data_IF_094508899538
#
_entry.id   IF_094508899538
#
_cell.length_a   1.000
_cell.length_b   1.000
_cell.length_c   1.000
_cell.angle_alpha   90.00
_cell.angle_beta   90.00
_cell.angle_gamma   90.00
#
_symmetry.space_group_name_H-M   'P 1'
#
loop_
_entity.id
_entity.type
_entity.pdbx_description
1 polymer ?
#
# COMPACT_ATOMS: atom_id res chain seq x y z
N UNK A 1 -19.78 18.99 0.11
CA UNK A 1 -20.57 18.16 1.14
C UNK A 1 -20.74 17.04 0.72
N UNK A 2 -20.45 16.15 1.54
CA UNK A 2 -20.72 14.70 1.61
C UNK A 2 -21.95 14.48 2.23
N UNK A 3 -22.55 13.10 2.08
CA UNK A 3 -23.23 12.16 2.70
C UNK A 3 -23.27 10.49 2.73
N UNK A 4 -23.26 10.23 3.77
CA UNK A 4 -22.73 9.03 4.33
C UNK A 4 -23.91 8.47 5.24
N UNK A 5 -23.87 7.53 4.73
CA UNK A 5 -25.43 6.29 5.21
C UNK A 5 -24.75 5.04 5.25
N UNK A 6 -24.35 4.30 6.76
CA UNK A 6 -23.68 3.16 7.17
C UNK A 6 -24.55 2.46 8.03
N UNK A 7 -25.10 1.40 7.59
CA UNK A 7 -25.90 0.11 8.48
C UNK A 7 -24.48 -0.91 8.75
N UNK A 8 -24.05 -1.03 9.83
CA UNK A 8 -23.51 -2.58 10.00
C UNK A 8 -24.24 -2.95 10.66
N UNK A 9 -23.82 -4.51 10.64
CA UNK A 9 -24.46 -5.40 10.90
C UNK A 9 -24.23 -6.92 10.51
N UNK A 10 -22.93 -7.00 12.20
CA UNK A 10 -21.50 -8.20 11.96
C UNK A 10 -22.22 -8.92 13.12
N UNK A 11 -21.97 -10.51 12.70
CA UNK A 11 -22.44 -11.26 13.73
C UNK A 11 -21.19 -12.60 13.40
N UNK A 12 -21.05 -13.20 14.38
CA UNK A 12 -20.80 -14.32 14.01
C UNK A 12 -21.29 -15.75 15.25
N UNK A 13 -21.91 -16.45 14.75
CA UNK A 13 -22.06 -18.04 15.57
C UNK A 13 -20.86 -18.93 15.57
N UNK A 14 -21.02 -19.16 16.53
CA UNK A 14 -19.78 -20.11 16.77
C UNK A 14 -20.04 -21.92 17.47
N UNK A 15 -19.80 -22.92 17.04
CA UNK A 15 -20.01 -23.64 18.00
C UNK A 15 -19.10 -23.81 19.09
N UNK A 16 -19.66 -25.17 19.84
CA UNK A 16 -18.98 -25.16 21.18
C UNK A 16 -17.34 -25.39 21.09
N UNK A 17 -16.84 -25.88 19.82
CA UNK A 17 -15.22 -25.65 19.82
C UNK A 17 -14.82 -24.66 18.98
N UNK A 18 -15.93 -23.72 19.00
CA UNK A 18 -15.18 -21.96 18.74
C UNK A 18 -15.09 -21.99 17.12
N UNK A 19 -15.64 -22.93 16.26
CA UNK A 19 -15.75 -22.97 14.53
C UNK A 19 -17.00 -22.07 14.14
N UNK A 20 -17.00 -21.44 13.04
CA UNK A 20 -17.76 -20.86 12.34
C UNK A 20 -17.92 -21.93 11.30
N UNK A 21 -18.74 -22.80 11.75
CA UNK A 21 -19.63 -23.73 10.34
C UNK A 21 -20.68 -23.14 10.13
N UNK A 22 -20.82 -23.58 8.46
CA UNK A 22 -21.56 -23.59 7.97
C UNK A 22 -22.94 -25.01 8.44
N UNK A 23 -23.85 -24.73 9.00
CA UNK A 23 -25.04 -25.54 9.41
C UNK A 23 -25.43 -26.17 8.05
N UNK A 24 -24.84 -27.16 8.37
CA UNK A 24 -24.90 -29.01 7.69
C UNK A 24 -26.49 -29.09 7.48
N UNK A 25 -27.73 -28.69 7.16
CA UNK A 25 -29.16 -28.99 7.24
C UNK A 25 -29.41 -30.44 7.11
N UNK A 26 -28.23 -30.81 6.01
CA UNK A 26 -28.86 -32.68 5.52
C UNK A 26 -28.23 -33.43 6.30
N UNK A 27 -27.77 -33.20 7.38
CA UNK A 27 -27.90 -34.28 8.55
C UNK A 27 -28.25 -34.30 9.50
N UNK A 28 -29.70 -34.55 10.06
CA UNK A 28 -30.28 -34.01 11.05
C UNK A 28 -30.01 -35.01 11.89
N UNK A 29 -29.63 -34.54 12.91
CA UNK A 29 -29.21 -34.75 14.80
C UNK A 29 -27.62 -34.41 15.13
N UNK A 30 -26.79 -33.54 13.57
CA UNK A 30 -25.32 -33.79 14.66
C UNK A 30 -24.91 -32.07 14.97
N UNK A 31 -26.14 -31.16 14.75
CA UNK A 31 -25.73 -30.01 15.62
C UNK A 31 -26.91 -29.63 16.43
N UNK A 32 -27.04 -29.66 18.14
CA UNK A 32 -27.93 -29.20 18.74
C UNK A 32 -28.14 -27.97 18.57
N UNK A 33 -28.91 -27.30 18.16
CA UNK A 33 -28.58 -25.33 18.73
C UNK A 33 -28.79 -24.98 20.14
N UNK A 34 -28.37 -25.67 20.87
CA UNK A 34 -28.00 -25.37 22.58
C UNK A 34 -26.15 -25.14 22.14
N UNK A 35 -25.90 -26.08 21.08
CA UNK A 35 -23.60 -26.01 21.08
C UNK A 35 -23.86 -24.69 20.30
N UNK A 36 -24.60 -24.03 20.17
CA UNK A 36 -24.35 -22.55 18.96
C UNK A 36 -24.50 -21.41 20.18
N UNK A 37 -23.21 -20.71 20.08
CA UNK A 37 -22.97 -19.79 20.47
C UNK A 37 -22.72 -18.31 19.79
N UNK A 38 -23.04 -17.03 19.92
CA UNK A 38 -22.82 -16.04 19.60
C UNK A 38 -21.63 -15.40 20.02
N UNK A 39 -20.59 -15.10 19.23
CA UNK A 39 -19.47 -15.13 19.29
C UNK A 39 -19.51 -12.98 19.66
N UNK A 40 -19.93 -12.62 18.89
CA UNK A 40 -19.82 -11.11 18.55
C UNK A 40 -21.20 -10.95 17.85
N UNK A 41 -21.90 -9.48 18.58
CA UNK A 41 -22.80 -8.79 17.42
C UNK A 41 -22.33 -7.59 17.73
N UNK A 42 -22.21 -7.05 16.60
CA UNK A 42 -22.32 -5.56 16.26
C UNK A 42 -23.28 -4.99 15.73
N UNK A 43 -23.76 -4.00 15.73
CA UNK A 43 -25.04 -3.15 14.97
C UNK A 43 -24.64 -2.13 15.22
N UNK A 44 -24.61 -0.80 14.45
CA UNK A 44 -24.65 0.52 14.29
C UNK A 44 -25.36 0.84 13.12
N UNK A 45 -26.32 1.70 13.29
CA UNK A 45 -26.57 2.90 12.17
C UNK A 45 -26.39 4.32 12.46
N UNK A 46 -25.82 4.47 11.20
CA UNK A 46 -25.00 6.29 11.05
C UNK A 46 -25.40 6.83 9.95
N UNK A 47 -25.49 8.07 10.07
CA UNK A 47 -26.20 9.13 9.21
C UNK A 47 -25.93 10.19 9.34
N UNK A 48 -24.66 10.65 8.41
CA UNK A 48 -23.68 12.03 8.76
C UNK A 48 -23.85 12.78 7.17
N UNK A 49 -23.74 13.69 7.76
CA UNK A 49 -23.52 14.85 5.73
C UNK A 49 -22.28 15.74 6.33
N UNK A 50 -21.12 15.62 6.35
CA UNK A 50 -19.84 16.50 6.94
C UNK A 50 -20.03 16.94 5.89
N UNK A 51 -18.88 18.19 6.24
CA UNK A 51 -18.85 19.17 4.78
C UNK A 51 -16.96 19.58 5.10
N UNK A 52 -16.30 19.37 3.75
CA UNK A 52 -15.08 19.61 4.01
C UNK A 52 -14.71 21.01 3.45
N UNK A 53 -13.78 21.88 3.80
CA UNK A 53 -13.76 23.09 3.22
C UNK A 53 -12.06 23.34 3.17
N UNK A 54 -11.04 23.23 1.76
CA UNK A 54 -9.71 23.09 1.70
C UNK A 54 -9.51 24.86 1.21
N UNK A 55 -7.93 24.79 1.03
CA UNK A 55 -7.56 26.02 0.40
C UNK A 55 -6.05 25.71 0.64
N UNK A 56 -4.98 26.08 -0.43
CA UNK A 56 -3.80 26.05 -0.21
C UNK A 56 -3.34 27.71 -0.93
N UNK A 57 -1.83 27.91 -0.57
CA UNK A 57 -1.04 28.49 -1.30
C UNK A 57 0.32 28.07 -1.13
N UNK A 58 1.25 28.67 -2.12
CA UNK A 58 2.16 27.98 -2.65
C UNK A 58 3.04 28.53 -3.33
N UNK A 59 4.13 28.99 -3.22
CA UNK A 59 5.35 29.65 -3.62
C UNK A 59 6.46 28.83 -4.44
N UNK A 60 7.19 28.92 -5.67
CA UNK A 60 8.22 28.09 -5.93
C UNK A 60 8.83 29.22 -6.68
N UNK A 61 10.03 29.40 -6.13
CA UNK A 61 11.50 30.39 -6.92
C UNK A 61 12.29 29.57 -7.46
N UNK A 62 13.39 29.87 -8.64
CA UNK A 62 14.10 29.46 -9.21
C UNK A 62 15.35 30.53 -9.13
N UNK A 63 16.39 30.18 -8.61
CA UNK A 63 17.57 31.27 -8.62
C UNK A 63 18.50 30.64 -8.68
N UNK A 64 19.77 31.55 -9.09
CA UNK A 64 21.10 30.91 -9.42
C UNK A 64 22.18 31.65 -8.06
N UNK A 65 22.65 30.90 -7.27
CA UNK A 65 23.80 31.21 -6.09
C UNK A 65 25.12 30.63 -7.33
N UNK A 66 26.01 32.25 -7.44
CA UNK A 66 26.82 32.13 -8.22
C UNK A 66 27.03 30.75 -9.47
N UNK A 67 27.23 29.82 -9.95
CA UNK A 67 27.02 29.13 -10.91
C UNK A 67 25.90 27.79 -10.24
N UNK A 68 25.86 27.83 -8.73
CA UNK A 68 24.80 26.73 -8.24
C UNK A 68 23.47 27.00 -8.94
N UNK A 69 22.19 26.07 -9.11
CA UNK A 69 20.90 25.99 -9.44
C UNK A 69 20.75 25.79 -8.50
N UNK A 70 19.40 26.75 -7.54
CA UNK A 70 19.08 26.63 -6.68
C UNK A 70 17.19 26.55 -6.73
N UNK A 71 16.36 25.97 -6.14
CA UNK A 71 15.31 25.66 -6.23
C UNK A 71 14.83 25.95 -4.90
N UNK A 72 13.94 26.41 -4.82
CA UNK A 72 12.97 26.84 -3.38
C UNK A 72 11.32 26.62 -3.62
N UNK A 73 10.55 25.66 -2.74
CA UNK A 73 9.64 25.39 -3.01
C UNK A 73 8.60 25.35 -1.39
N UNK A 74 7.81 26.16 -1.26
CA UNK A 74 7.51 26.57 0.23
C UNK A 74 5.26 26.65 -0.27
N UNK A 75 4.73 25.98 0.87
CA UNK A 75 3.64 26.02 0.85
C UNK A 75 3.07 25.71 2.05
N UNK A 76 1.40 26.38 2.18
CA UNK A 76 0.47 26.23 3.25
C UNK A 76 -0.53 25.72 2.77
N UNK A 77 -1.27 24.88 3.34
CA UNK A 77 -2.35 24.18 3.13
C UNK A 77 -3.26 24.43 4.42
N UNK A 78 -4.42 24.76 4.66
CA UNK A 78 -5.47 24.77 5.49
C UNK A 78 -6.43 23.91 5.08
N UNK A 79 -7.20 23.25 6.44
CA UNK A 79 -8.67 22.57 5.80
C UNK A 79 -9.18 22.44 6.79
N UNK A 80 -10.76 22.45 6.70
CA UNK A 80 -11.55 22.20 7.74
C UNK A 80 -12.89 21.13 7.74
N UNK A 81 -13.16 20.53 8.72
CA UNK A 81 -14.03 19.51 8.84
C UNK A 81 -14.83 19.94 9.43
N UNK A 82 -16.46 19.87 9.30
CA UNK A 82 -17.53 20.45 10.25
C UNK A 82 -17.87 18.96 10.93
N UNK A 83 -17.81 17.70 11.02
CA UNK A 83 -17.95 16.56 11.47
C UNK A 83 -17.37 16.46 12.99
N UNK A 84 -16.09 16.96 13.08
CA UNK A 84 -15.29 16.98 14.33
C UNK A 84 -15.04 18.39 14.80
N UNK A 85 -15.46 19.82 13.82
CA UNK A 85 -15.05 21.00 14.17
C UNK A 85 -13.52 21.10 14.00
N UNK A 86 -12.81 20.44 13.50
CA UNK A 86 -11.24 20.36 13.12
C UNK A 86 -10.31 21.42 11.90
N UNK A 87 -9.75 21.96 12.41
CA UNK A 87 -9.10 23.40 11.42
C UNK A 87 -7.66 22.70 11.57
N UNK A 88 -6.99 22.00 10.54
CA UNK A 88 -5.67 21.59 10.38
C UNK A 88 -4.78 23.02 9.85
N UNK A 89 -3.79 22.75 9.36
CA UNK A 89 -2.66 24.01 8.55
C UNK A 89 -1.33 23.03 8.45
N UNK A 90 -1.19 22.65 6.81
CA UNK A 90 0.19 21.74 6.50
C UNK A 90 1.18 22.73 6.01
N UNK A 91 1.77 22.94 6.64
CA UNK A 91 2.76 23.82 5.77
C UNK A 91 4.26 22.85 5.53
N UNK A 92 4.36 23.01 4.43
CA UNK A 92 5.63 22.01 3.53
C UNK A 92 6.61 23.25 3.18
N UNK A 93 7.76 22.44 2.90
CA UNK A 93 8.98 23.13 2.19
C UNK A 93 9.72 22.11 1.82
N UNK A 94 10.54 22.43 0.48
CA UNK A 94 11.50 22.16 -0.34
C UNK A 94 12.60 22.87 -0.51
N UNK A 95 13.77 22.20 -0.23
CA UNK A 95 14.84 23.26 -0.79
C UNK A 95 15.51 21.85 -1.75
N UNK A 96 15.73 22.83 -2.94
CA UNK A 96 17.11 21.87 -3.96
C UNK A 96 18.23 22.68 -4.49
N UNK A 97 19.06 22.03 -4.85
CA UNK A 97 20.43 22.67 -5.38
C UNK A 97 21.26 21.68 -6.16
N UNK A 98 21.34 22.37 -7.71
CA UNK A 98 21.83 21.78 -8.61
C UNK A 98 23.64 22.58 -8.79
N UNK A 99 24.44 21.50 -8.30
CA UNK A 99 26.08 22.22 -8.61
C UNK A 99 26.40 21.93 -10.25
N UNK A 100 27.56 23.12 -10.27
CA UNK A 100 27.69 23.43 -11.79
C UNK A 100 29.02 22.52 -11.34
N UNK A 101 28.95 21.32 -11.35
CA UNK A 101 30.12 20.43 -11.78
C UNK A 101 29.86 18.79 -12.91
N UNK A 102 31.22 18.32 -13.23
CA UNK A 102 31.44 17.75 -14.22
C UNK A 102 30.12 16.79 -14.38
N UNK A 103 29.44 16.37 -12.58
CA UNK A 103 28.69 14.96 -12.57
C UNK A 103 27.28 15.91 -12.61
N UNK A 104 26.01 15.58 -12.90
CA UNK A 104 24.22 15.71 -13.20
C UNK A 104 23.79 15.45 -12.03
N UNK A 105 23.72 16.01 -11.01
CA UNK A 105 23.19 15.65 -9.14
C UNK A 105 22.42 17.02 -8.91
N UNK A 106 21.21 16.34 -8.25
CA UNK A 106 20.67 17.53 -7.60
C UNK A 106 20.37 16.72 -6.61
N UNK A 107 20.81 17.31 -5.34
CA UNK A 107 19.98 17.21 -4.04
C UNK A 107 18.80 18.02 -3.65
N UNK A 108 18.35 16.98 -2.90
CA UNK A 108 16.92 18.11 -2.18
C UNK A 108 17.09 17.67 -0.82
N UNK A 109 16.02 18.48 -0.01
CA UNK A 109 15.88 17.97 1.51
C UNK A 109 14.28 18.77 1.24
N UNK A 110 13.62 18.25 1.64
CA UNK A 110 12.20 18.03 2.06
C UNK A 110 11.68 18.15 3.52
N UNK A 111 10.87 18.69 3.73
CA UNK A 111 10.11 19.02 5.13
C UNK A 111 8.86 19.11 5.23
N UNK A 112 7.54 19.09 6.43
CA UNK A 112 6.34 19.62 6.95
C UNK A 112 6.04 18.84 7.48
N UNK A 113 5.17 19.38 7.58
CA UNK A 113 3.59 18.37 8.71
C UNK A 113 2.30 18.10 7.67
N UNK A 114 1.88 17.12 8.38
CA UNK A 114 0.94 16.64 7.07
C UNK A 114 -0.39 16.33 7.70
N UNK A 115 -1.55 16.39 7.46
CA UNK A 115 -2.23 15.78 8.10
C UNK A 115 -3.42 14.71 7.46
N UNK A 116 -3.86 13.81 7.96
CA UNK A 116 -5.07 12.74 7.81
C UNK A 116 -5.79 13.08 7.73
N UNK A 117 -6.93 13.77 7.85
CA UNK A 117 -8.33 13.73 8.17
C UNK A 117 -8.43 12.11 8.03
N UNK A 118 -9.25 11.64 9.00
CA UNK A 118 -9.73 9.82 9.14
C UNK A 118 -10.51 9.83 7.91
N UNK A 119 -10.28 8.76 7.11
CA UNK A 119 -11.72 8.14 6.52
C UNK A 119 -12.91 7.67 7.24
N UNK A 120 -13.75 7.52 6.63
CA UNK A 120 -15.08 6.83 7.48
C UNK A 120 -14.99 5.57 7.60
N UNK A 121 -14.23 4.39 7.56
CA UNK A 121 -14.28 3.38 8.22
C UNK A 121 -13.01 3.29 9.63
N UNK A 122 -12.70 4.60 9.56
CA UNK A 122 -11.39 4.99 10.59
C UNK A 122 -12.14 5.61 11.78
N UNK A 123 -13.47 6.20 11.46
CA UNK A 123 -14.28 6.94 12.66
C UNK A 123 -15.50 6.49 13.15
N UNK A 124 -15.38 5.19 12.78
CA UNK A 124 -16.04 3.66 13.41
C UNK A 124 -15.72 2.75 14.41
N UNK A 125 -16.04 3.25 15.45
CA UNK A 125 -15.21 2.30 16.77
C UNK A 125 -16.39 0.97 16.72
N UNK A 126 -15.35 0.33 17.28
CA UNK A 126 -15.67 -1.25 17.48
C UNK A 126 -17.20 -1.70 17.65
N UNK A 127 -17.88 -0.85 18.46
CA UNK A 127 -19.58 -0.81 18.25
C UNK A 127 -19.95 -0.47 16.94
N UNK A 128 -19.04 -0.24 16.58
CA UNK A 128 -20.39 0.55 15.16
C UNK A 128 -20.71 1.78 14.83
N UNK A 129 -20.28 2.63 15.83
CA UNK A 129 -20.87 3.83 16.05
C UNK A 129 -19.95 4.73 15.49
N UNK A 130 -20.01 6.12 15.20
CA UNK A 130 -19.31 6.91 14.66
C UNK A 130 -18.22 7.67 15.86
N UNK A 131 -17.38 8.01 16.08
CA UNK A 131 -16.29 8.78 16.98
C UNK A 131 -16.97 9.54 16.43
N UNK A 132 -17.52 11.35 16.97
CA UNK A 132 -16.86 12.40 16.75
C UNK A 132 -15.88 13.25 16.89
N UNK A 133 -15.41 12.89 18.11
CA UNK A 133 -14.23 12.87 18.24
C UNK A 133 -12.60 13.38 18.03
N UNK A 134 -12.48 12.22 17.34
CA UNK A 134 -11.71 11.65 16.41
C UNK A 134 -11.10 12.64 15.53
N UNK A 135 -9.65 12.83 15.91
CA UNK A 135 -9.05 14.05 15.08
C UNK A 135 -8.19 13.59 13.78
N UNK A 136 -7.30 14.73 13.15
CA UNK A 136 -6.69 13.83 12.00
C UNK A 136 -5.36 13.66 12.49
N UNK A 137 -4.86 12.37 12.05
CA UNK A 137 -3.86 11.71 11.97
C UNK A 137 -2.49 12.84 11.73
N UNK A 138 -1.86 13.49 12.41
CA UNK A 138 -0.61 13.86 11.71
C UNK A 138 0.56 13.21 11.94
N UNK A 139 1.39 13.72 10.75
CA UNK A 139 2.65 13.25 10.57
C UNK A 139 4.08 14.37 10.01
N UNK A 140 4.71 14.53 11.03
CA UNK A 140 6.38 15.18 10.63
C UNK A 140 6.95 14.55 9.99
N UNK A 141 7.91 14.99 9.00
CA UNK A 141 8.52 14.18 7.71
C UNK A 141 9.51 14.90 7.32
N UNK A 142 10.53 14.33 7.65
CA UNK A 142 12.06 14.44 6.89
C UNK A 142 12.56 14.02 5.58
N UNK A 143 12.59 14.66 4.55
CA UNK A 143 13.41 13.69 3.28
C UNK A 143 14.72 14.83 2.52
N UNK A 144 15.62 13.23 2.83
CA UNK A 144 16.56 13.70 1.89
C UNK A 144 16.87 13.59 0.67
N UNK A 145 17.01 13.41 -0.42
CA UNK A 145 17.08 12.70 -1.71
C UNK A 145 18.21 13.35 -2.43
N UNK A 146 18.53 12.48 -3.45
CA UNK A 146 19.68 12.77 -4.51
C UNK A 146 19.52 12.05 -5.89
N UNK A 147 19.30 12.96 -6.66
CA UNK A 147 18.97 12.34 -8.39
C UNK A 147 20.39 12.48 -9.05
N UNK A 148 21.04 11.43 -9.49
CA UNK A 148 22.38 11.44 -10.08
C UNK A 148 21.99 10.89 -11.80
N UNK A 149 21.99 11.78 -12.54
CA UNK A 149 21.92 11.17 -14.14
C UNK A 149 23.64 11.31 -14.56
N UNK A 150 23.69 10.17 -15.48
CA UNK A 150 25.01 9.62 -15.39
C UNK A 150 24.90 9.02 -16.84
N UNK A 151 25.88 8.75 -17.89
CA UNK A 151 26.00 7.87 -19.25
C UNK A 151 26.25 6.47 -18.79
N UNK A 152 25.64 5.27 -18.67
CA UNK A 152 26.71 4.49 -18.83
C UNK A 152 26.86 3.39 -20.17
N UNK A 153 27.98 3.18 -20.52
CA UNK A 153 27.88 2.32 -22.11
C UNK A 153 27.33 3.24 -23.05
N UNK A 154 27.42 4.86 -23.00
CA UNK A 154 26.74 5.58 -23.88
C UNK A 154 25.22 5.84 -23.82
N UNK A 155 24.85 5.33 -22.60
CA UNK A 155 22.94 5.29 -22.59
C UNK A 155 23.14 6.10 -21.21
N UNK A 156 21.74 6.96 -21.06
CA UNK A 156 21.05 7.67 -20.19
C UNK A 156 20.83 6.78 -19.26
N UNK A 157 21.37 6.97 -17.54
CA UNK A 157 20.95 6.56 -16.95
C UNK A 157 20.49 7.19 -15.72
N UNK A 158 19.47 6.95 -14.39
CA UNK A 158 19.12 8.15 -13.60
C UNK A 158 19.22 6.89 -12.09
N UNK A 159 20.21 7.40 -11.30
CA UNK A 159 19.79 6.68 -9.79
C UNK A 159 18.88 7.95 -9.24
N UNK A 160 17.64 7.37 -8.44
CA UNK A 160 17.39 8.63 -7.13
C UNK A 160 17.70 7.30 -6.16
N UNK A 161 17.90 8.45 -4.86
CA UNK A 161 17.92 7.65 -3.90
C UNK A 161 17.53 8.34 -2.83
N UNK A 162 17.15 8.23 -1.73
CA UNK A 162 16.04 8.96 -0.95
C UNK A 162 16.39 8.17 0.83
N UNK A 163 16.48 9.15 1.66
CA UNK A 163 16.40 8.98 2.89
C UNK A 163 15.25 9.50 3.67
N UNK A 164 14.67 8.86 4.67
CA UNK A 164 13.05 9.63 5.22
C UNK A 164 13.52 9.42 6.52
N UNK A 165 12.98 10.46 7.58
CA UNK A 165 12.49 10.26 9.09
C UNK A 165 10.65 10.46 8.71
N UNK A 166 10.56 9.93 9.62
CA UNK A 166 8.58 10.44 10.07
C UNK A 166 8.27 10.46 11.13
N UNK A 167 7.70 11.03 11.82
CA UNK A 167 7.16 10.70 12.93
C UNK A 167 5.64 11.20 12.94
N UNK A 168 4.88 10.31 13.36
CA UNK A 168 3.29 10.32 13.55
C UNK A 168 2.83 10.80 14.88
N UNK A 169 1.97 11.04 14.90
CA UNK A 169 0.58 11.29 16.27
C UNK A 169 -0.80 11.16 16.03
N UNK A 170 -1.11 11.25 16.88
CA UNK A 170 -2.71 10.89 16.81
C UNK A 170 -2.86 9.77 15.62
N UNK A 171 -2.48 8.50 15.77
CA UNK A 171 -2.70 7.67 14.91
C UNK A 171 -3.81 7.15 15.44
N UNK A 172 -4.31 6.68 14.69
CA UNK A 172 -5.76 5.71 14.57
C UNK A 172 -5.28 4.09 14.53
N UNK A 173 -5.33 3.28 15.24
CA UNK A 173 -4.57 2.06 15.07
C UNK A 173 -5.84 1.57 14.22
N UNK A 174 -5.17 0.03 13.86
CA UNK A 174 -6.34 -0.98 13.11
C UNK A 174 -5.59 -2.58 13.84
N UNK A 175 -6.39 -3.36 13.34
CA UNK A 175 -5.96 -4.78 13.62
C UNK A 175 -6.50 -5.53 12.34
N UNK A 176 -5.84 -6.67 12.12
CA UNK A 176 -5.79 -7.37 10.73
C UNK A 176 -6.59 -8.50 11.52
N UNK A 177 -8.36 -8.75 11.60
CA UNK A 177 -9.08 -9.41 12.10
C UNK A 177 -9.15 -10.75 10.66
N UNK A 178 -8.73 -11.59 10.96
CA UNK A 178 -8.14 -12.47 9.35
C UNK A 178 -7.85 -11.81 8.55
N UNK A 179 -8.70 -11.47 7.50
CA UNK A 179 -8.34 -10.56 6.15
C UNK A 179 -8.76 -9.18 6.40
N UNK A 180 -9.60 -8.85 7.23
CA UNK A 180 -10.29 -7.67 7.12
C UNK A 180 -9.45 -6.36 8.65
N UNK A 181 -9.79 -5.62 7.70
CA UNK A 181 -9.10 -4.30 8.78
C UNK A 181 -9.83 -3.77 9.40
N UNK A 182 -9.72 -3.39 10.51
CA UNK A 182 -10.41 -3.13 12.03
C UNK A 182 -10.06 -2.19 12.49
N UNK A 183 -10.45 -0.91 12.61
CA UNK A 183 -9.75 0.31 13.27
C UNK A 183 -10.18 0.27 14.88
N UNK A 184 -9.70 0.95 15.59
CA UNK A 184 -10.29 1.46 16.52
C UNK A 184 -10.91 2.38 17.56
N UNK A 185 -11.33 3.13 15.87
CA UNK A 185 -12.22 4.34 16.23
C UNK A 185 -11.94 5.85 16.98
N UNK A 186 -10.61 4.94 17.42
CA UNK A 186 -9.56 6.75 18.62
C UNK A 186 -8.42 6.68 17.95
N UNK A 187 -8.21 7.83 18.60
CA UNK A 187 -6.48 8.71 18.59
C UNK A 187 -5.70 8.21 19.55
N UNK A 188 -5.30 6.90 20.06
CA UNK A 188 -4.57 6.65 20.79
C UNK A 188 -3.15 5.67 20.61
N UNK A 189 -2.65 5.81 19.26
CA UNK A 189 -1.39 5.73 18.56
C UNK A 189 -0.38 6.92 18.77
N UNK A 190 0.43 6.26 18.85
CA UNK A 190 1.87 7.01 18.11
C UNK A 190 2.92 6.82 17.53
N UNK A 191 3.72 6.69 16.65
CA UNK A 191 4.62 6.72 15.62
C UNK A 191 5.84 7.01 15.13
N UNK A 192 6.94 6.26 14.77
CA UNK A 192 7.45 6.61 13.62
C UNK A 192 7.84 5.93 12.48
N UNK A 193 8.43 6.49 11.20
CA UNK A 193 8.96 5.66 10.36
C UNK A 193 10.23 5.93 10.09
N UNK A 194 10.93 5.28 9.64
CA UNK A 194 12.29 5.90 8.58
C UNK A 194 12.38 4.61 7.91
N UNK A 195 13.30 4.98 6.72
CA UNK A 195 13.51 4.26 5.58
C UNK A 195 15.06 4.68 4.27
N UNK A 196 15.17 3.95 3.75
CA UNK A 196 15.96 4.31 2.42
C UNK A 196 16.04 3.51 1.47
N UNK A 197 15.50 4.62 0.08
CA UNK A 197 15.32 3.88 -0.57
C UNK A 197 16.22 3.97 -1.99
N UNK A 198 16.30 3.17 -3.38
CA UNK A 198 17.10 3.98 -4.04
C UNK A 198 16.75 3.12 -5.53
N UNK A 199 16.45 3.55 -6.43
CA UNK A 199 15.78 3.86 -7.74
C UNK A 199 17.29 3.51 -9.24
N UNK A 200 17.29 2.47 -9.47
CA UNK A 200 17.57 2.82 -10.93
C UNK A 200 17.33 2.53 -12.45
N UNK A 201 16.81 3.60 -13.02
CA UNK A 201 16.07 4.26 -14.22
C UNK A 201 16.63 4.31 -15.39
N UNK A 202 16.78 3.60 -16.60
CA UNK A 202 17.31 3.86 -17.35
C UNK A 202 17.24 2.77 -18.39
N UNK A 203 18.34 2.94 -19.96
CA UNK A 203 18.29 1.96 -21.24
C UNK A 203 19.19 1.22 -21.00
N UNK A 204 19.16 -0.14 -20.31
CA UNK A 204 19.62 -1.23 -20.16
C UNK A 204 19.92 -1.63 -21.57
N UNK A 205 19.44 -1.85 -22.40
CA UNK A 205 18.83 -2.06 -23.59
C UNK A 205 18.62 -0.78 -24.32
N UNK A 206 19.41 -0.87 -25.63
CA UNK A 206 18.97 0.99 -26.76
C UNK A 206 16.99 0.76 -27.31
N UNK A 207 16.79 2.02 -26.58
CA UNK A 207 15.32 2.20 -26.80
C UNK A 207 14.44 1.55 -26.13
N UNK A 208 15.03 0.82 -24.62
CA UNK A 208 13.77 0.14 -23.97
C UNK A 208 14.31 0.43 -22.36
N UNK A 209 13.03 1.30 -22.24
CA UNK A 209 13.51 1.69 -20.01
C UNK A 209 13.46 0.32 -19.34
N UNK A 210 14.08 0.60 -18.38
CA UNK A 210 14.05 -0.41 -17.41
C UNK A 210 14.59 -0.19 -16.23
N UNK A 211 13.99 -0.71 -15.01
CA UNK A 211 14.60 -0.43 -14.13
C UNK A 211 14.39 -1.34 -12.78
N UNK A 212 15.40 -0.97 -11.62
CA UNK A 212 15.49 -1.80 -10.77
C UNK A 212 15.35 -1.00 -8.80
N UNK A 213 14.91 -1.30 -8.35
CA UNK A 213 14.53 -0.58 -6.99
C UNK A 213 14.64 -1.37 -5.77
N UNK A 214 15.19 -1.11 -4.78
CA UNK A 214 15.67 -1.23 -3.27
C UNK A 214 14.98 -0.19 -2.19
N UNK A 215 14.06 -1.06 -1.72
CA UNK A 215 13.99 0.02 -0.28
C UNK A 215 14.01 -1.13 1.15
N UNK A 216 14.51 -0.09 2.01
CA UNK A 216 14.61 -0.74 3.94
C UNK A 216 13.62 0.24 4.38
N UNK A 217 12.91 -0.17 4.98
CA UNK A 217 12.04 0.81 5.80
C UNK A 217 11.13 -0.06 7.17
N UNK A 218 11.05 0.98 8.03
CA UNK A 218 10.75 0.69 9.20
C UNK A 218 9.95 1.31 9.90
N UNK A 219 8.87 0.48 10.40
CA UNK A 219 7.57 1.60 10.80
C UNK A 219 7.12 0.70 12.02
N UNK A 220 7.17 1.69 12.57
CA UNK A 220 6.68 1.70 14.37
C UNK A 220 5.65 2.35 14.92
N UNK A 221 4.94 1.79 15.52
CA UNK A 221 3.97 2.25 16.61
C UNK A 221 3.56 1.84 17.97
N UNK A 222 3.05 2.84 19.01
CA UNK A 222 3.16 2.59 20.19
C UNK A 222 1.74 2.91 20.50
N UNK A 223 1.03 1.90 21.26
CA UNK A 223 -0.84 2.25 21.05
C UNK A 223 -0.71 2.56 23.19
N UNK A 224 -1.36 3.06 23.18
CA UNK A 224 -1.78 3.77 24.37
C UNK A 224 -0.71 3.19 25.38
N UNK A 225 0.44 3.74 25.40
CA UNK A 225 2.07 3.96 25.78
C UNK A 225 2.45 2.96 26.25
N UNK A 226 1.66 1.32 25.79
CA UNK A 226 2.19 0.10 26.12
C UNK A 226 3.67 -0.30 25.57
N UNK A 227 4.77 0.06 24.80
CA UNK A 227 5.66 0.11 23.87
C UNK A 227 5.77 0.25 22.48
N UNK A 228 6.85 0.36 21.94
CA UNK A 228 6.79 0.08 20.40
C UNK A 228 6.48 -1.31 19.90
N UNK A 229 5.70 -1.44 18.64
CA UNK A 229 5.73 -2.70 18.07
C UNK A 229 5.65 -2.48 16.29
N UNK A 230 6.29 -3.21 16.37
CA UNK A 230 5.90 -3.12 14.52
C UNK A 230 4.49 -2.97 13.92
N UNK A 231 4.46 -1.70 13.05
CA UNK A 231 2.81 -1.54 12.26
C UNK A 231 2.33 -2.52 11.54
N UNK A 232 1.33 -3.42 11.20
CA UNK A 232 0.84 -4.04 10.04
C UNK A 232 1.61 -3.38 9.09
N UNK A 233 1.20 -2.63 8.45
CA UNK A 233 2.74 -1.75 7.38
C UNK A 233 3.73 -2.29 7.29
N UNK A 234 4.57 -2.30 8.33
CA UNK A 234 6.25 -2.88 8.18
C UNK A 234 6.60 -3.54 7.49
N UNK A 235 7.32 -2.82 6.26
CA UNK A 235 7.58 -3.79 4.77
C UNK A 235 8.65 -4.30 4.61
N UNK A 236 9.82 -4.00 6.28
CA UNK A 236 11.31 -4.26 5.86
C UNK A 236 11.92 -4.00 4.78
N UNK A 237 12.71 -5.25 3.88
CA UNK A 237 12.86 -4.59 2.70
C UNK A 237 11.92 -5.12 1.55
N UNK A 238 12.24 -4.19 0.09
CA UNK A 238 11.37 -4.65 -0.63
C UNK A 238 12.21 -4.29 -1.74
N UNK A 239 12.78 -5.56 -2.76
CA UNK A 239 13.40 -5.10 -4.13
C UNK A 239 12.08 -5.39 -5.20
N UNK A 240 12.45 -4.75 -6.27
CA UNK A 240 11.29 -4.79 -7.81
C UNK A 240 12.07 -4.22 -8.54
N UNK A 241 11.83 -5.16 -9.94
CA UNK A 241 12.86 -4.82 -11.09
C UNK A 241 11.52 -4.77 -12.24
N UNK A 242 11.69 -3.97 -13.41
CA UNK A 242 11.23 -4.10 -13.97
C UNK A 242 12.13 -3.96 -15.49
N UNK A 243 12.65 -4.94 -16.41
CA UNK A 243 13.26 -5.28 -17.15
C UNK A 243 13.15 -5.78 -18.43
N UNK A 244 12.73 -4.88 -19.70
CA UNK A 244 12.63 -5.21 -20.91
C UNK A 244 14.03 -5.59 -22.11
N UNK A 245 13.65 -6.10 -22.83
CA UNK A 245 14.37 -6.15 -24.00
C UNK A 245 14.06 -6.78 -25.66
N UNK A 246 14.21 -6.25 -26.60
CA UNK A 246 13.64 -6.83 -27.70
C UNK A 246 14.63 -8.81 -27.80
N UNK A 247 13.55 -8.95 -28.32
CA UNK A 247 13.59 -10.95 -29.30
C UNK A 247 15.38 -10.74 -30.34
N UNK A 248 16.10 -11.26 -29.92
CA UNK A 248 17.29 -11.25 -30.85
C UNK A 248 16.69 -11.62 -32.35
N UNK A 249 16.51 -11.05 -33.36
CA UNK A 249 16.49 -11.57 -34.40
C UNK A 249 14.68 -10.84 -35.49
N UNK A 250 14.43 -10.25 -33.94
CA UNK A 250 13.08 -10.35 -34.45
C UNK A 250 12.58 -8.72 -33.35
N UNK A 251 13.24 -7.65 -33.86
CA UNK A 251 12.78 -6.80 -32.95
C UNK A 251 11.55 -5.40 -32.82
N UNK A 252 10.46 -6.55 -33.89
CA UNK A 252 8.98 -6.44 -33.46
C UNK A 252 8.39 -7.01 -31.92
N UNK A 253 9.58 -8.08 -31.62
CA UNK A 253 9.43 -8.84 -30.08
C UNK A 253 9.56 -8.39 -29.34
N UNK A 254 8.96 -8.07 -27.90
CA UNK A 254 9.55 -7.43 -27.00
C UNK A 254 9.05 -8.26 -25.97
N UNK A 255 10.35 -8.97 -25.00
CA UNK A 255 10.33 -9.71 -23.59
C UNK A 255 10.38 -8.83 -22.20
N UNK A 256 9.59 -8.83 -21.55
CA UNK A 256 9.22 -8.45 -20.57
C UNK A 256 9.48 -8.93 -19.09
N UNK A 257 10.24 -8.64 -18.01
CA UNK A 257 10.41 -9.68 -17.09
C UNK A 257 10.46 -8.74 -15.99
N UNK A 258 9.30 -9.08 -14.62
CA UNK A 258 9.14 -8.26 -13.67
C UNK A 258 9.31 -9.44 -12.77
N UNK A 259 10.20 -8.84 -11.59
CA UNK A 259 10.72 -9.57 -10.66
C UNK A 259 9.98 -8.50 -9.45
N UNK A 260 9.44 -9.23 -8.08
CA UNK A 260 9.13 -8.37 -6.78
C UNK A 260 9.57 -9.24 -5.79
N UNK A 261 10.18 -8.74 -4.39
CA UNK A 261 10.56 -9.65 -3.61
C UNK A 261 9.96 -8.81 -2.14
N UNK A 262 9.21 -8.87 -1.58
CA UNK A 262 8.84 -8.17 -0.49
C UNK A 262 9.40 -9.00 0.98
N UNK A 263 9.72 -8.81 2.00
CA UNK A 263 9.64 -9.42 3.26
C UNK A 263 8.40 -9.47 3.41
N UNK A 264 7.75 -10.88 4.41
CA UNK A 264 6.35 -11.20 5.08
C UNK A 264 6.44 -9.45 5.91
N UNK A 265 4.95 -9.41 5.83
CA UNK A 265 4.24 -8.36 6.73
C UNK A 265 4.36 -8.84 8.40
N UNK A 266 4.11 -7.83 9.21
CA UNK A 266 4.05 -8.23 10.83
C UNK A 266 2.52 -9.18 11.00
N UNK A 267 2.45 -10.05 11.57
CA UNK A 267 1.57 -10.91 11.66
C UNK A 267 1.49 -11.47 13.26
N UNK A 268 0.30 -11.25 13.73
CA UNK A 268 -0.35 -11.30 15.17
C UNK A 268 -0.65 -13.07 15.31
N UNK A 269 -0.57 -13.35 16.65
CA UNK A 269 -2.08 -14.87 17.04
C UNK A 269 -3.33 -13.58 16.69
N UNK A 270 -4.82 -14.57 16.76
CA UNK A 270 -5.80 -14.25 17.20
C UNK A 270 -6.28 -13.24 18.27
N UNK A 271 -6.58 -12.25 18.19
CA UNK A 271 -6.91 -11.28 19.43
C UNK A 271 -8.05 -12.05 20.54
N UNK A 272 -7.38 -12.30 21.63
CA UNK A 272 -7.82 -12.60 22.46
C UNK A 272 -9.71 -12.43 22.42
N UNK A 273 -10.68 -13.03 23.16
CA UNK A 273 -11.83 -12.49 23.39
C UNK A 273 -11.41 -11.71 25.04
N UNK A 274 -12.78 -10.33 25.35
CA UNK A 274 -12.53 -9.89 26.74
C UNK A 274 -13.64 -11.07 27.06
N UNK A 275 -14.53 -11.01 28.77
CA UNK A 275 -15.62 -11.16 29.16
C UNK A 275 -16.43 -11.31 28.67
N UNK A 276 -16.69 -10.38 27.54
CA UNK A 276 -18.13 -10.04 27.31
C UNK A 276 -18.32 -10.55 25.66
N UNK A 277 -16.72 -11.50 25.59
CA UNK A 277 -16.50 -11.80 23.58
C UNK A 277 -16.44 -10.91 23.07
N UNK A 278 -16.16 -9.59 23.22
CA UNK A 278 -15.45 -8.68 22.35
C UNK A 278 -13.71 -8.56 21.82
N UNK A 279 -13.40 -8.29 21.13
CA UNK A 279 -12.13 -8.46 20.94
C UNK A 279 -10.89 -7.51 21.56
N UNK A 280 -10.20 -8.38 22.40
CA UNK A 280 -9.23 -7.54 23.49
C UNK A 280 -8.29 -6.80 22.23
N UNK A 281 -8.80 -5.68 22.50
CA UNK A 281 -7.74 -4.80 21.71
C UNK A 281 -6.25 -4.39 22.82
N UNK A 282 -6.16 -4.82 23.61
CA UNK A 282 -5.27 -4.83 25.32
C UNK A 282 -3.49 -5.11 24.73
N UNK A 283 -3.75 -6.42 23.75
CA UNK A 283 -2.79 -7.18 23.54
C UNK A 283 -1.92 -6.56 22.57
N UNK A 284 -0.76 -5.75 22.92
CA UNK A 284 -0.01 -5.32 21.86
C UNK A 284 1.18 -5.97 21.22
N UNK A 285 0.89 -7.38 21.42
CA UNK A 285 1.77 -8.71 20.82
C UNK A 285 1.46 -9.42 19.51
N UNK A 286 0.50 -8.71 19.16
CA UNK A 286 -0.08 -9.24 17.85
C UNK A 286 0.61 -9.21 16.10
N UNK A 287 1.81 -8.69 16.56
CA UNK A 287 2.60 -8.11 15.76
C UNK A 287 3.69 -8.78 15.48
N UNK A 288 3.82 -10.15 16.41
CA UNK A 288 5.75 -10.30 16.88
C UNK A 288 5.89 -11.40 15.97
N UNK A 289 5.28 -12.23 15.03
CA UNK A 289 5.47 -13.05 13.44
C UNK A 289 5.34 -12.18 12.29
N UNK A 290 5.96 -12.77 11.31
CA UNK A 290 5.67 -12.33 10.27
C UNK A 290 5.37 -13.34 9.46
N UNK A 291 4.62 -12.81 8.37
CA UNK A 291 4.38 -13.35 6.92
C UNK A 291 5.11 -14.01 6.62
N UNK A 292 5.18 -15.19 5.60
CA UNK A 292 6.16 -15.58 4.55
C UNK A 292 6.56 -14.47 3.74
N UNK A 293 7.61 -14.43 2.99
CA UNK A 293 8.14 -13.39 2.10
C UNK A 293 7.45 -13.53 0.73
N UNK A 294 6.81 -12.54 0.51
CA UNK A 294 6.17 -12.05 -0.70
C UNK A 294 7.25 -12.07 -1.75
N UNK A 295 7.18 -12.78 -3.33
CA UNK A 295 8.16 -13.20 -4.50
C UNK A 295 6.84 -13.87 -5.37
N UNK A 296 7.53 -13.03 -6.60
CA UNK A 296 6.77 -13.14 -7.75
C UNK A 296 7.34 -12.62 -9.21
N UNK A 297 7.37 -13.63 -9.70
CA UNK A 297 7.79 -13.42 -11.32
C UNK A 297 6.79 -13.30 -12.59
N UNK A 298 6.93 -12.51 -13.19
CA UNK A 298 6.05 -12.07 -14.55
C UNK A 298 6.38 -12.02 -15.75
N UNK A 299 6.30 -12.96 -16.62
CA UNK A 299 7.39 -12.48 -17.80
C UNK A 299 5.92 -12.06 -18.71
N UNK A 300 6.61 -11.50 -19.92
CA UNK A 300 5.61 -10.96 -21.21
C UNK A 300 6.12 -11.41 -22.16
N UNK A 301 5.10 -11.29 -23.32
CA UNK A 301 5.79 -10.83 -24.51
C UNK A 301 4.86 -10.69 -25.46
N UNK A 302 5.62 -9.61 -26.14
CA UNK A 302 4.38 -9.02 -26.75
C UNK A 302 5.08 -8.30 -28.47
N UNK A 303 4.30 -8.19 -29.35
CA UNK A 303 4.48 -8.16 -30.67
C UNK A 303 4.10 -7.16 -31.37
N UNK A 304 4.98 -6.27 -32.07
CA UNK A 304 3.90 -4.95 -32.57
C UNK A 304 3.66 -5.54 -34.09
N UNK A 305 2.71 -5.38 -34.84
CA UNK A 305 2.19 -5.71 -35.80
C UNK A 305 1.93 -4.41 -37.23
N UNK A 306 1.33 -3.62 -36.44
CA UNK A 306 1.44 -2.09 -37.01
C UNK A 306 1.96 -0.96 -36.37
N UNK A 307 3.14 -0.32 -36.51
CA UNK A 307 3.55 0.83 -36.13
C UNK A 307 3.96 1.96 -37.18
N UNK A 308 2.88 3.13 -37.94
CA UNK A 308 3.30 3.64 -38.37
C UNK A 308 4.44 4.41 -38.65
N UNK A 309 5.03 4.43 -37.82
CA UNK A 309 6.35 5.02 -37.87
C UNK A 309 7.82 3.97 -38.43
N UNK A 310 7.45 3.08 -38.51
CA UNK A 310 8.35 2.09 -38.86
C UNK A 310 7.89 0.91 -39.68
N UNK A 311 6.37 0.94 -39.60
CA UNK A 311 5.79 -0.40 -40.50
C UNK A 311 4.51 0.05 -41.00
N UNK A 312 4.71 1.19 -42.75
CA UNK A 312 3.55 1.45 -43.04
C UNK A 312 2.92 0.63 -43.47
N UNK A 313 1.49 0.23 -43.06
CA UNK A 313 0.59 -0.72 -43.89
C UNK A 313 -0.64 0.18 -44.98
N UNK A 314 -0.25 0.13 -46.29
CA UNK A 314 -0.99 0.87 -47.51
C UNK A 314 -1.73 0.20 -47.56
N UNK A 315 -2.68 1.15 -47.01
CA UNK A 315 -4.35 0.49 -47.54
C UNK A 315 -5.22 -0.92 -46.70
N UNK A 316 -6.33 -0.90 -47.08
CA UNK A 316 -7.68 -1.76 -46.98
C UNK A 316 -7.67 -1.57 -45.21
N UNK A 317 -8.36 -2.66 -43.84
CA UNK A 317 -8.86 -2.29 -43.02
C UNK A 317 -7.60 -2.45 -42.11
N UNK A 318 -6.52 -3.20 -42.22
CA UNK A 318 -5.58 -2.39 -41.68
C UNK A 318 -4.52 -1.62 -42.08
N UNK A 319 -4.85 -0.65 -42.77
CA UNK A 319 -4.42 0.49 -42.98
C UNK A 319 -5.28 2.05 -42.11
N UNK A 320 -6.34 1.45 -41.16
CA UNK A 320 -6.98 2.96 -40.50
C UNK A 320 -6.16 2.32 -39.23
N UNK A 321 -4.88 1.73 -39.05
CA UNK A 321 -4.63 0.92 -37.59
C UNK A 321 -3.21 2.13 -37.79
N UNK A 322 -2.68 2.98 -36.38
CA UNK A 322 -1.73 3.41 -36.24
C UNK A 322 -0.55 2.90 -35.12
N UNK A 323 -1.53 1.83 -34.70
CA UNK A 323 -0.29 0.94 -33.80
C UNK A 323 -1.46 0.00 -33.53
N UNK A 324 -1.24 -1.39 -33.84
CA UNK A 324 -1.48 -2.57 -33.15
C UNK A 324 -0.52 -3.58 -32.94
N UNK A 325 -0.61 -3.72 -31.15
CA UNK A 325 0.30 -4.57 -30.60
C UNK A 325 -0.49 -6.12 -29.93
N UNK A 326 0.01 -7.43 -29.77
CA UNK A 326 -0.46 -8.07 -29.28
C UNK A 326 0.48 -8.24 -27.83
N UNK A 327 -0.28 -8.12 -27.09
CA UNK A 327 0.63 -8.73 -25.42
C UNK A 327 0.15 -10.65 -25.15
N UNK A 328 1.15 -10.97 -24.36
CA UNK A 328 0.90 -12.42 -24.03
C UNK A 328 1.52 -11.78 -22.84
N UNK A 329 0.83 -12.45 -21.12
CA UNK A 329 1.56 -12.53 -20.24
C UNK A 329 1.21 -13.68 -19.21
N UNK A 330 2.09 -14.20 -17.99
CA UNK A 330 2.26 -15.10 -17.72
C UNK A 330 2.53 -14.11 -16.27
N UNK A 331 1.15 -13.88 -15.22
CA UNK A 331 1.54 -13.56 -13.97
C UNK A 331 2.45 -14.83 -12.69
N UNK A 332 3.01 -14.51 -12.21
CA UNK A 332 4.00 -15.52 -10.92
C UNK A 332 3.75 -17.08 -11.89
N UNK A 333 5.18 -17.04 -12.65
CA UNK A 333 5.23 -17.67 -13.62
C UNK A 333 5.95 -18.91 -12.97
N UNK A 334 5.76 -19.03 -11.88
CA UNK A 334 6.97 -20.08 -10.82
C UNK A 334 5.80 -20.63 -10.07
N UNK A 335 4.45 -19.99 -10.21
CA UNK A 335 3.18 -20.40 -9.33
C UNK A 335 3.83 -20.27 -7.70
N UNK A 336 4.15 -19.50 -7.27
CA UNK A 336 4.63 -19.01 -5.86
C UNK A 336 3.77 -18.87 -4.84
N UNK A 337 3.18 -19.56 -4.12
CA UNK A 337 1.88 -19.43 -3.03
C UNK A 337 2.26 -17.96 -2.10
N UNK A 338 1.75 -16.94 -2.27
CA UNK A 338 1.85 -15.84 -1.47
C UNK A 338 0.89 -15.89 -0.32
N UNK A 339 1.12 -15.46 0.93
CA UNK A 339 0.80 -15.87 2.00
C UNK A 339 0.21 -14.13 2.54
N UNK A 340 -0.90 -13.66 2.38
CA UNK A 340 -1.31 -12.04 2.66
C UNK A 340 -1.79 -11.79 3.76
N UNK A 341 -2.66 -13.34 4.46
CA UNK A 341 -3.38 -13.15 5.83
C UNK A 341 -3.18 -14.35 6.45
N UNK A 342 -3.46 -15.00 7.75
CA UNK A 342 -3.55 -15.83 8.36
C UNK A 342 -5.46 -16.12 8.53
N UNK A 343 -5.91 -17.28 8.43
CA UNK A 343 -7.20 -17.03 8.90
C UNK A 343 -6.92 -18.13 10.07
N UNK A 344 -7.63 -17.67 11.64
CA UNK A 344 -7.34 -18.87 12.41
C UNK A 344 -8.83 -19.46 13.05
N UNK A 345 -8.06 -20.92 13.24
CA UNK A 345 -9.24 -21.49 13.62
C UNK A 345 -8.91 -21.86 14.71
N UNK A 346 -9.80 -21.35 15.57
CA UNK A 346 -9.42 -22.40 18.07
C UNK A 346 -10.02 -23.48 18.16
N UNK A 347 -9.18 -23.86 18.47
CA UNK A 347 -9.58 -25.60 18.96
C UNK A 347 -9.52 -25.20 20.39
N UNK A 348 -10.91 -25.29 20.87
CA UNK A 348 -11.33 -25.08 22.18
C UNK A 348 -10.46 -26.14 23.28
N UNK A 349 -10.67 -27.40 22.38
CA UNK A 349 -10.17 -28.63 23.53
C UNK A 349 -8.84 -28.75 23.61
N UNK A 350 -8.17 -28.25 22.93
CA UNK A 350 -6.66 -27.89 23.08
C UNK A 350 -6.08 -26.60 23.12
N UNK A 351 -7.03 -25.87 23.50
CA UNK A 351 -6.61 -24.17 23.38
C UNK A 351 -5.63 -23.60 22.57
N UNK A 352 -5.65 -24.39 21.11
CA UNK A 352 -4.73 -23.80 20.32
C UNK A 352 -5.04 -23.22 19.10
N UNK A 353 -4.92 -22.41 18.35
CA UNK A 353 -5.07 -21.16 17.75
C UNK A 353 -4.07 -22.25 15.94
N UNK A 354 -4.91 -22.13 15.49
CA UNK A 354 -4.24 -22.89 13.76
C UNK A 354 -4.13 -21.84 12.73
N UNK A 355 -3.03 -21.24 12.30
CA UNK A 355 -3.11 -20.63 11.20
C UNK A 355 -3.52 -21.49 9.70
N UNK A 356 -4.59 -20.90 9.11
CA UNK A 356 -5.04 -21.33 7.63
C UNK A 356 -4.29 -20.28 6.80
N UNK A 357 -3.56 -20.25 6.10
CA UNK A 357 -2.90 -19.24 5.08
C UNK A 357 -3.82 -19.03 4.13
N UNK A 358 -4.34 -17.25 4.24
CA UNK A 358 -5.13 -17.04 2.96
C UNK A 358 -3.70 -16.75 1.66
N UNK A 359 -3.92 -17.02 1.10
CA UNK A 359 -3.00 -16.96 -0.38
C UNK A 359 -3.58 -16.00 -1.29
N UNK A 360 -2.69 -15.40 -2.29
CA UNK A 360 -3.33 -14.55 -3.52
C UNK A 360 -3.52 -15.27 -4.68
N UNK A 361 -3.80 -15.15 -5.50
CA UNK A 361 -3.86 -15.98 -7.17
C UNK A 361 -2.89 -16.14 -7.13
N UNK A 362 -2.81 -17.87 -7.75
CA UNK A 362 -1.51 -18.48 -7.79
C UNK A 362 -1.26 -18.12 -9.55
N UNK A 363 -0.33 -18.81 -10.41
CA UNK A 363 -0.29 -18.40 -11.93
C UNK A 363 -1.60 -18.38 -12.64
N UNK A 364 -1.31 -17.22 -13.34
CA UNK A 364 -2.69 -16.98 -14.60
C UNK A 364 -1.68 -16.32 -16.02
N UNK A 365 -2.30 -16.55 -17.25
CA UNK A 365 -2.46 -15.93 -18.72
C UNK A 365 -3.51 -14.53 -18.71
N UNK A 366 -2.71 -13.36 -19.44
CA UNK A 366 -3.45 -13.02 -19.87
C UNK A 366 -3.48 -12.37 -20.98
N UNK A 367 -3.64 -12.39 -21.82
CA UNK A 367 -3.69 -11.46 -23.27
C UNK A 367 -4.28 -10.32 -23.34
N UNK A 368 -3.28 -9.29 -24.13
CA UNK A 368 -3.68 -8.03 -24.38
C UNK A 368 -3.79 -7.49 -25.83
N UNK A 369 -4.81 -6.86 -26.46
CA UNK A 369 -4.54 -6.45 -27.47
C UNK A 369 -4.62 -4.80 -27.37
N UNK A 370 -4.11 -4.16 -27.82
CA UNK A 370 -3.80 -2.55 -28.04
C UNK A 370 -3.51 -2.00 -29.44
N UNK A 371 -4.22 -0.75 -29.65
CA UNK A 371 -5.09 -0.81 -30.68
C UNK A 371 -5.17 0.97 -30.88
N UNK A 372 -4.47 1.59 -31.90
CA UNK A 372 -4.92 3.05 -31.95
C UNK A 372 -5.47 3.35 -33.67
N UNK A 373 -5.67 3.96 -33.71
CA UNK A 373 -6.98 4.53 -35.05
C UNK A 373 -6.15 5.87 -35.36
#
# INVERSE_FOLDING_TARGET
KEMLKDLTNEWQLVDSLGYSTPIDYTTPGTLNAADLRLRFNIAGSNHIQPTRLSGYAQFSKKFYWGTIRVFVNAGVRASHWDFNDETIISPRAQFAIKPDWDMDMLFKIAGGIYYQSPFYKEIKDLDGNFNSEIESQRSMQVILSNDFEFRMVDRPFKLTTEAYYKKMDNLIPYYLDNVRIRYSGKNNSEGYAYGVDARLFGEFVPGVDSWVSASYARVYENIDGKGSIPRPTDPRFRFSMFYQDYMPKFPSMRVNLTLTYANGLPSGTPISLDENGKPDFEAPYQYQRTLPSYKRVDIGLSKVFIDQKDNKVNGGFWGNFKELTLGVQIFNAFNISNTVANQWINDVSTNYNYPVPVRLTGRFFNVKLDFKL
#
